data_IF_416344745350
#
_entry.id   IF_416344745350
#
_cell.length_a   1.000
_cell.length_b   1.000
_cell.length_c   1.000
_cell.angle_alpha   90.00
_cell.angle_beta   90.00
_cell.angle_gamma   90.00
#
_symmetry.space_group_name_H-M   'P 1'
#
loop_
_entity.id
_entity.type
_entity.pdbx_description
1 polymer ?
#
# COMPACT_ATOMS: atom_id res chain seq x y z
N UNK A 1 12.12 -36.01 -3.17
CA UNK A 1 11.73 -35.10 -2.25
C UNK A 1 10.43 -33.55 -2.25
N UNK A 2 9.96 -33.73 -1.74
CA UNK A 2 8.46 -33.07 -2.33
C UNK A 2 8.88 -31.42 -1.56
N UNK A 3 9.65 -30.71 -2.44
CA UNK A 3 9.16 -29.04 -1.73
C UNK A 3 8.42 -28.67 -1.15
N UNK A 4 8.05 -28.43 0.19
CA UNK A 4 6.70 -27.70 0.83
C UNK A 4 6.89 -26.59 0.62
N UNK A 5 6.52 -25.95 -0.23
CA UNK A 5 6.43 -24.37 -0.51
C UNK A 5 4.97 -23.73 0.64
N UNK A 6 5.12 -23.23 1.82
CA UNK A 6 4.64 -22.42 2.05
C UNK A 6 3.76 -20.89 1.52
N UNK A 7 2.64 -20.55 1.17
CA UNK A 7 2.61 -19.35 0.70
C UNK A 7 1.86 -18.51 1.62
N UNK A 8 2.67 -17.65 2.31
CA UNK A 8 2.16 -16.26 2.69
C UNK A 8 0.94 -15.51 2.01
N UNK A 9 -0.16 -15.47 2.39
CA UNK A 9 -1.26 -14.69 1.51
C UNK A 9 -1.10 -13.18 2.33
N UNK A 10 -0.53 -11.99 1.91
CA UNK A 10 -1.17 -11.10 2.20
C UNK A 10 -1.98 -10.70 1.65
N UNK A 11 -3.25 -9.47 2.65
CA UNK A 11 -3.89 -9.03 1.94
C UNK A 11 -3.32 -7.93 0.44
N UNK A 12 -4.12 -7.90 -0.15
CA UNK A 12 -3.93 -6.81 -1.87
C UNK A 12 -5.19 -6.40 -1.78
N UNK A 13 -4.98 -5.22 -2.24
CA UNK A 13 -6.84 -4.50 -2.68
C UNK A 13 -6.10 -3.80 -4.11
N UNK A 14 -6.71 -4.28 -5.17
CA UNK A 14 -7.10 -3.69 -6.70
C UNK A 14 -7.49 -2.50 -6.61
N UNK A 15 -7.22 -1.34 -6.72
CA UNK A 15 -7.45 0.44 -7.36
C UNK A 15 -7.37 0.34 -8.28
N UNK A 16 -8.32 1.62 -8.38
CA UNK A 16 -7.94 2.47 -10.37
C UNK A 16 -7.56 3.88 -9.26
N UNK A 17 -6.23 4.50 -9.59
CA UNK A 17 -5.83 5.64 -9.44
C UNK A 17 -5.94 6.64 -10.36
N UNK A 18 -6.37 8.15 -10.66
CA UNK A 18 -6.63 9.05 -11.42
C UNK A 18 -4.97 9.62 -11.04
N UNK A 19 -4.13 9.85 -11.97
CA UNK A 19 -3.00 10.49 -11.93
C UNK A 19 -3.44 12.16 -12.21
N UNK A 20 -2.58 13.10 -11.96
CA UNK A 20 -2.84 14.76 -12.11
C UNK A 20 -3.10 14.81 -13.17
N UNK A 21 -1.94 14.01 -14.10
CA UNK A 21 -2.59 14.24 -15.85
C UNK A 21 -3.95 13.81 -16.72
N UNK A 22 -4.91 13.40 -15.48
CA UNK A 22 -6.26 12.95 -16.09
C UNK A 22 -6.05 11.33 -16.62
N UNK A 23 -4.90 10.65 -16.35
CA UNK A 23 -4.92 9.48 -17.05
C UNK A 23 -5.27 8.58 -15.73
N UNK A 24 -5.66 7.41 -16.06
CA UNK A 24 -6.16 6.73 -14.98
C UNK A 24 -5.01 5.13 -15.39
N UNK A 25 -4.98 4.52 -14.24
CA UNK A 25 -4.16 3.51 -13.86
C UNK A 25 -4.80 2.35 -12.92
N UNK A 26 -4.00 1.17 -13.61
CA UNK A 26 -4.60 0.48 -12.26
C UNK A 26 -4.07 -0.46 -11.46
N UNK A 27 -3.68 -0.47 -10.63
CA UNK A 27 -2.76 -0.55 -8.94
C UNK A 27 -2.83 -1.83 -8.54
N UNK A 28 -2.21 -2.22 -7.55
CA UNK A 28 -2.67 -3.54 -6.47
C UNK A 28 -1.87 -2.85 -5.22
N UNK A 29 -1.92 -2.48 -3.86
CA UNK A 29 -1.29 -2.58 -3.01
C UNK A 29 -1.84 -3.92 -1.91
N UNK A 30 -0.05 -4.63 -1.38
CA UNK A 30 -0.13 -5.81 -0.21
C UNK A 30 -0.54 -5.03 0.98
N UNK A 31 -1.27 -5.59 2.05
CA UNK A 31 -1.15 -5.01 3.25
C UNK A 31 0.23 -5.05 3.71
N UNK A 32 0.76 -4.12 3.90
CA UNK A 32 2.08 -3.85 4.73
C UNK A 32 2.08 -4.78 6.21
N UNK A 33 3.06 -5.43 6.17
CA UNK A 33 3.19 -6.02 7.66
C UNK A 33 2.98 -5.42 8.96
N UNK A 34 2.97 -5.76 9.92
CA UNK A 34 2.84 -5.06 11.37
C UNK A 34 4.54 -4.41 12.14
N UNK A 35 5.31 -5.17 10.99
CA UNK A 35 7.01 -4.84 11.48
C UNK A 35 6.99 -3.76 10.49
N UNK A 36 7.09 -3.45 9.16
CA UNK A 36 7.23 -2.21 8.56
C UNK A 36 6.72 -2.04 9.32
N UNK A 37 5.35 -1.21 9.71
CA UNK A 37 4.25 -0.28 10.22
C UNK A 37 5.29 -0.10 11.71
N UNK A 38 5.63 -0.63 12.39
CA UNK A 38 6.68 -0.40 13.52
C UNK A 38 7.80 0.49 13.25
N UNK A 39 8.50 0.22 12.48
CA UNK A 39 9.53 0.99 11.93
C UNK A 39 9.40 2.14 11.43
N UNK A 40 8.18 2.72 10.60
CA UNK A 40 7.74 3.38 10.40
C UNK A 40 7.17 4.46 11.21
N UNK A 41 6.77 4.21 12.53
CA UNK A 41 6.36 4.54 13.50
C UNK A 41 7.41 4.48 14.97
N UNK A 42 8.75 4.41 14.66
CA UNK A 42 9.61 4.60 15.64
C UNK A 42 10.71 5.64 15.47
N UNK A 43 10.72 6.28 14.26
CA UNK A 43 11.02 7.68 13.60
C UNK A 43 9.92 8.36 13.15
N UNK A 44 9.21 9.46 14.17
CA UNK A 44 8.69 10.41 14.18
C UNK A 44 7.87 11.03 13.27
N UNK A 45 7.18 10.10 12.77
CA UNK A 45 5.98 10.24 12.28
C UNK A 45 6.22 10.00 10.45
N UNK A 46 4.87 10.25 9.61
CA UNK A 46 5.37 9.70 8.41
C UNK A 46 6.02 10.51 7.37
N UNK A 47 5.91 12.23 7.88
CA UNK A 47 6.41 13.30 7.16
C UNK A 47 8.11 13.03 7.45
N UNK A 48 8.68 13.13 8.75
CA UNK A 48 10.01 13.19 8.72
C UNK A 48 10.96 11.85 8.45
N UNK A 49 10.23 11.13 7.84
CA UNK A 49 10.62 9.58 7.30
C UNK A 49 10.18 9.27 5.86
N UNK A 50 10.54 10.53 5.23
CA UNK A 50 9.27 10.52 3.86
C UNK A 50 10.30 9.33 2.60
N UNK A 51 11.48 8.84 2.85
CA UNK A 51 12.16 8.43 1.90
C UNK A 51 12.15 6.45 2.45
N UNK A 52 11.88 6.18 3.40
CA UNK A 52 12.10 5.50 4.31
C UNK A 52 10.06 4.69 3.93
N UNK A 53 9.49 5.97 3.97
CA UNK A 53 7.90 5.67 3.41
C UNK A 53 7.43 5.07 2.18
N UNK A 54 8.27 6.33 1.18
CA UNK A 54 8.33 5.76 -0.44
C UNK A 54 8.96 4.58 -0.81
N UNK A 55 9.91 3.78 -0.27
CA UNK A 55 10.68 2.81 -0.20
C UNK A 55 9.60 1.71 0.03
N UNK A 56 9.18 2.05 1.05
CA UNK A 56 8.07 0.90 1.59
C UNK A 56 6.72 0.89 0.42
N UNK A 57 6.02 2.20 0.11
CA UNK A 57 5.01 1.86 -0.79
C UNK A 57 5.47 1.47 -1.98
N UNK A 58 6.43 2.04 -2.82
CA UNK A 58 6.62 1.38 -4.09
C UNK A 58 7.20 -0.19 -4.03
N UNK A 59 7.82 -0.90 -2.67
CA UNK A 59 8.03 -2.18 -2.17
C UNK A 59 6.84 -3.35 -2.61
N UNK A 60 5.49 -2.55 -2.01
CA UNK A 60 4.20 -3.04 -1.71
C UNK A 60 3.46 -2.75 -3.05
N UNK A 61 3.52 -1.67 -3.72
CA UNK A 61 2.26 -1.63 -5.15
C UNK A 61 2.91 -2.26 -5.68
N UNK A 62 1.92 -2.48 -6.66
CA UNK A 62 2.00 -3.47 -8.09
C UNK A 62 1.58 -2.72 -9.27
N UNK A 63 1.80 -2.93 -10.47
CA UNK A 63 0.71 -2.66 -11.65
C UNK A 63 2.14 -1.95 -12.82
N UNK A 64 1.41 -1.66 -13.64
CA UNK A 64 2.10 -0.59 -14.83
C UNK A 64 2.79 0.44 -13.97
N UNK A 65 3.56 1.49 -14.28
CA UNK A 65 3.99 2.76 -14.16
C UNK A 65 3.23 3.52 -12.53
N UNK A 66 3.97 2.24 -11.59
CA UNK A 66 3.67 2.52 -10.16
C UNK A 66 4.83 4.14 -10.07
N UNK A 67 6.22 4.21 -10.52
CA UNK A 67 6.81 5.15 -10.02
C UNK A 67 5.61 6.14 -10.52
N UNK A 68 5.51 6.17 -11.98
CA UNK A 68 4.28 7.28 -11.98
C UNK A 68 3.71 8.23 -10.72
N UNK A 69 2.72 6.91 -10.45
CA UNK A 69 1.87 7.39 -9.18
C UNK A 69 2.66 7.63 -8.05
N UNK A 70 3.41 6.96 -7.77
CA UNK A 70 4.35 7.65 -6.77
C UNK A 70 5.07 8.91 -6.48
N UNK A 71 5.46 9.41 -7.82
CA UNK A 71 5.78 10.70 -7.87
C UNK A 71 4.96 11.65 -7.56
N UNK A 72 3.60 10.93 -8.68
CA UNK A 72 1.98 12.08 -8.49
C UNK A 72 1.97 12.38 -7.28
N UNK A 73 1.87 11.20 -6.49
CA UNK A 73 1.23 10.95 -5.35
C UNK A 73 2.55 12.27 -4.30
N UNK A 74 3.36 12.43 -4.30
CA UNK A 74 4.12 12.94 -3.43
C UNK A 74 4.01 14.51 -3.87
N UNK A 75 4.05 15.07 -5.16
CA UNK A 75 3.97 15.99 -5.90
C UNK A 75 2.68 16.41 -5.89
N UNK A 76 1.47 15.92 -5.85
CA UNK A 76 0.11 16.33 -6.23
C UNK A 76 -0.62 15.96 -5.46
N UNK A 77 -0.74 15.23 -4.46
CA UNK A 77 -1.05 14.35 -4.04
C UNK A 77 -0.96 14.50 -1.87
N UNK A 78 -1.48 13.15 -1.29
CA UNK A 78 -1.38 13.07 0.30
C UNK A 78 -1.11 11.98 0.33
N UNK A 79 0.47 11.67 1.11
CA UNK A 79 0.54 10.14 1.65
C UNK A 79 -0.34 10.05 2.46
N UNK A 80 -0.35 10.75 3.31
CA UNK A 80 -1.48 10.47 4.80
C UNK A 80 -2.71 10.04 4.03
N UNK A 81 -3.38 10.96 3.43
CA UNK A 81 -4.49 10.82 2.80
C UNK A 81 -4.80 9.28 2.26
N UNK A 82 -3.81 9.21 1.17
CA UNK A 82 -3.58 7.83 0.76
C UNK A 82 -3.78 6.22 1.70
N UNK A 83 -2.59 6.44 2.88
CA UNK A 83 -2.60 5.50 3.76
C UNK A 83 -3.61 5.17 4.47
N UNK A 84 -4.39 6.18 4.87
CA UNK A 84 -6.10 6.25 5.74
C UNK A 84 -6.81 5.64 5.12
N UNK A 85 -6.78 5.51 3.91
CA UNK A 85 -8.05 5.48 3.03
C UNK A 85 -8.01 3.68 2.53
N UNK A 86 -6.35 3.33 2.14
CA UNK A 86 -5.41 2.22 1.96
C UNK A 86 -5.96 1.50 3.55
N UNK A 87 -5.83 1.67 4.80
CA UNK A 87 -6.04 1.49 5.80
C UNK A 87 -7.41 0.87 6.33
N UNK A 88 -8.50 1.63 6.16
CA UNK A 88 -9.77 1.94 5.83
C UNK A 88 -9.92 0.25 5.31
N UNK A 89 -9.79 0.53 3.77
CA UNK A 89 -10.21 -0.29 2.82
C UNK A 89 -9.61 -1.77 3.66
N UNK A 90 -8.27 -1.95 4.32
CA UNK A 90 -7.96 -3.37 4.22
C UNK A 90 -8.82 -3.83 5.86
N UNK A 91 -8.82 -2.84 6.67
CA UNK A 91 -10.36 -2.98 7.77
C UNK A 91 -11.08 -3.56 6.89
N UNK A 92 -11.45 -3.19 6.03
CA UNK A 92 -13.20 -3.24 5.57
C UNK A 92 -13.25 -5.25 4.79
N UNK A 93 -12.20 -5.05 4.30
CA UNK A 93 -11.89 -6.45 3.84
C UNK A 93 -11.50 -7.48 4.84
N UNK A 94 -10.70 -7.49 5.89
CA UNK A 94 -10.62 -7.90 7.00
C UNK A 94 -11.94 -8.66 7.51
N UNK A 95 -13.22 -7.35 7.56
CA UNK A 95 -13.87 -7.25 8.60
C UNK A 95 -15.05 -8.32 7.47
N UNK A 96 -14.96 -7.75 6.23
CA UNK A 96 -16.09 -9.07 5.15
C UNK A 96 -16.03 -10.40 5.60
N UNK A 97 -14.66 -10.60 5.48
CA UNK A 97 -13.90 -12.49 5.82
C UNK A 97 -14.70 -12.57 6.80
N UNK A 98 -14.68 -11.93 8.42
CA UNK A 98 -15.01 -12.29 9.54
C UNK A 98 -16.61 -12.41 9.74
N UNK A 99 -17.20 -11.60 8.99
CA UNK A 99 -18.47 -12.07 8.69
C UNK A 99 -19.64 -13.25 7.60
N UNK A 100 -18.46 -13.43 6.85
CA UNK A 100 -18.83 -14.97 6.03
C UNK A 100 -18.12 -16.48 6.88
N UNK A 101 -17.34 -16.25 7.78
CA UNK A 101 -16.71 -16.95 8.48
C UNK A 101 -17.54 -17.83 9.53
#
# INVERSE_FOLDING_TARGET
>A
MSDFVYKVKRAEIRFQAELSTGEKITLSLLETNARQLQELTKESGISENLEATIKQLKENLRGERVGDFVNDLIENGSLDAFYTTMAESFKKKREAKRKNS
#
